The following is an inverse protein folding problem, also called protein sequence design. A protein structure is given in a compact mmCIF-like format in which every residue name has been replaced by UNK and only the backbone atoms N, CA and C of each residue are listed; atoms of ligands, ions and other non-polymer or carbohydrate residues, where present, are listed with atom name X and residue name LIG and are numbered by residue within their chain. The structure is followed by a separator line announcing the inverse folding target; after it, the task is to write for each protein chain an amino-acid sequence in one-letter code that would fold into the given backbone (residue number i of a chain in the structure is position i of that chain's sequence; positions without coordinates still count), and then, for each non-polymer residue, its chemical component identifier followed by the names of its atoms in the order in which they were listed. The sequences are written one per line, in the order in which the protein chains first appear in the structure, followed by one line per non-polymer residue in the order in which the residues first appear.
data_IF_414999439238
#
_entry.id   IF_414999439238
#
_cell.length_a   1.000
_cell.length_b   1.000
_cell.length_c   1.000
_cell.angle_alpha   90.00
_cell.angle_beta   90.00
_cell.angle_gamma   90.00
#
_symmetry.space_group_name_H-M   'P 1'
#
loop_
_entity.id
_entity.type
_entity.pdbx_description
1 polymer ?
#
# COMPACT_ATOMS: atom_id res chain seq x y z
N UNK A 1 -21.72 16.94 -15.02
CA UNK A 1 -21.70 17.48 -14.07
C UNK A 1 -22.55 16.90 -12.90
N UNK A 2 -23.72 16.33 -13.76
CA UNK A 2 -24.59 15.53 -12.70
C UNK A 2 -24.07 14.39 -12.20
N UNK A 3 -22.76 13.50 -12.37
CA UNK A 3 -22.56 12.37 -11.77
C UNK A 3 -21.43 12.49 -11.27
N UNK A 4 -21.36 13.53 -10.53
CA UNK A 4 -20.12 13.61 -9.87
C UNK A 4 -20.42 13.66 -8.40
N UNK A 5 -21.60 15.24 -8.48
CA UNK A 5 -22.32 15.79 -7.50
C UNK A 5 -23.12 14.03 -7.20
N UNK A 6 -23.60 13.41 -7.37
CA UNK A 6 -24.46 12.63 -6.52
C UNK A 6 -23.25 11.26 -5.69
N UNK A 7 -21.77 11.24 -6.29
CA UNK A 7 -20.97 10.65 -5.36
C UNK A 7 -20.80 11.23 -4.01
N UNK A 8 -20.80 12.81 -3.66
CA UNK A 8 -20.88 13.69 -2.81
C UNK A 8 -22.11 13.62 -2.12
N UNK A 9 -23.32 13.52 -2.30
CA UNK A 9 -24.48 13.88 -1.94
C UNK A 9 -25.30 12.71 -1.61
N UNK A 10 -24.35 11.40 -2.21
CA UNK A 10 -25.10 10.33 -1.43
C UNK A 10 -24.62 9.55 0.08
N UNK A 11 -23.61 10.83 0.83
CA UNK A 11 -23.38 10.38 1.88
C UNK A 11 -24.47 11.01 3.11
N UNK A 12 -25.01 12.30 2.55
CA UNK A 12 -25.92 12.80 3.42
C UNK A 12 -27.41 12.07 3.10
N UNK A 13 -27.34 11.14 2.51
CA UNK A 13 -29.21 10.63 2.65
C UNK A 13 -28.93 9.06 2.63
N UNK A 14 -28.79 8.52 3.44
CA UNK A 14 -29.00 7.04 4.04
C UNK A 14 -30.74 7.64 3.78
N UNK A 15 -31.41 6.26 3.31
CA UNK A 15 -32.27 5.75 3.99
C UNK A 15 -32.41 4.81 5.52
N UNK A 16 -33.93 5.11 6.43
CA UNK A 16 -33.10 4.59 7.43
C UNK A 16 -33.25 2.81 7.24
N UNK A 17 -32.34 2.43 8.15
CA UNK A 17 -31.73 1.04 7.79
C UNK A 17 -33.15 0.19 7.29
N UNK A 18 -33.10 -0.44 6.45
CA UNK A 18 -33.86 -1.45 6.13
C UNK A 18 -33.16 -2.66 6.68
N UNK A 19 -33.72 -3.30 7.85
CA UNK A 19 -32.85 -4.52 8.06
C UNK A 19 -32.72 -5.56 7.10
N UNK A 20 -31.50 -6.01 6.54
CA UNK A 20 -31.09 -7.03 5.99
C UNK A 20 -30.63 -7.78 7.06
N UNK A 21 -31.90 -9.16 7.22
CA UNK A 21 -31.32 -9.96 8.16
C UNK A 21 -29.88 -10.52 7.73
N UNK A 22 -28.83 -10.68 8.06
CA UNK A 22 -27.45 -11.49 8.08
C UNK A 22 -28.60 -12.82 7.53
N UNK A 23 -27.93 -14.25 7.22
CA UNK A 23 -28.02 -15.27 7.04
C UNK A 23 -27.43 -16.41 8.20
N UNK A 24 -28.14 -16.53 9.35
CA UNK A 24 -27.50 -17.07 10.03
C UNK A 24 -26.66 -18.19 10.02
N UNK A 25 -25.66 -17.80 9.56
CA UNK A 25 -24.60 -19.25 9.84
C UNK A 25 -24.86 -20.60 11.07
N UNK A 26 -25.25 -21.06 10.88
CA UNK A 26 -25.51 -22.02 12.41
C UNK A 26 -24.28 -22.89 12.52
N UNK A 27 -23.21 -22.35 13.25
CA UNK A 27 -22.07 -22.91 14.27
C UNK A 27 -23.05 -23.62 15.46
N UNK A 28 -23.00 -25.21 15.44
CA UNK A 28 -23.19 -25.64 16.63
C UNK A 28 -22.54 -25.58 17.84
N UNK A 29 -22.89 -25.24 18.74
CA UNK A 29 -22.77 -24.88 20.33
C UNK A 29 -21.91 -25.80 20.78
N UNK A 30 -20.94 -26.31 21.22
CA UNK A 30 -20.21 -27.82 22.06
C UNK A 30 -21.22 -27.28 23.78
N UNK A 31 -21.70 -28.69 24.19
CA UNK A 31 -22.34 -29.04 25.22
C UNK A 31 -22.02 -28.01 26.60
N UNK A 32 -22.87 -27.74 27.51
CA UNK A 32 -22.70 -26.95 28.83
C UNK A 32 -22.06 -27.74 29.45
N UNK A 33 -20.99 -28.49 30.34
CA UNK A 33 -20.93 -28.78 31.35
C UNK A 33 -20.55 -28.10 32.77
N UNK A 34 -21.12 -27.76 33.85
CA UNK A 34 -20.76 -27.28 34.51
C UNK A 34 -19.82 -27.61 35.60
N UNK A 35 -18.85 -26.40 35.58
CA UNK A 35 -17.95 -26.68 36.82
C UNK A 35 -18.28 -25.32 37.76
N UNK A 36 -17.63 -25.07 39.46
CA UNK A 36 -18.99 -24.66 40.22
C UNK A 36 -17.57 -23.18 40.46
N UNK A 37 -18.18 -22.62 40.94
CA UNK A 37 -18.18 -21.11 41.59
C UNK A 37 -17.03 -21.80 42.58
N UNK A 38 -15.71 -21.05 42.07
CA UNK A 38 -15.14 -20.40 43.58
C UNK A 38 -14.21 -18.60 44.06
N UNK A 39 -15.07 -18.54 44.77
CA UNK A 39 -15.01 -17.09 45.40
C UNK A 39 -13.16 -17.30 46.09
N UNK A 40 -12.65 -16.04 45.29
CA UNK A 40 -11.92 -15.34 46.19
C UNK A 40 -11.74 -13.77 45.80
N UNK A 41 -12.10 -13.24 47.00
CA UNK A 41 -11.90 -11.91 47.64
C UNK A 41 -10.80 -11.22 47.65
N UNK A 42 -9.76 -10.26 47.14
CA UNK A 42 -8.79 -9.68 47.76
C UNK A 42 -8.54 -8.45 47.04
N UNK A 43 -8.94 -7.20 47.43
CA UNK A 43 -8.41 -5.96 47.84
C UNK A 43 -7.43 -4.92 47.35
N UNK A 44 -8.07 -3.90 47.08
CA UNK A 44 -7.58 -3.00 46.57
C UNK A 44 -6.30 -1.99 47.49
N UNK A 45 -5.11 -1.89 47.12
CA UNK A 45 -3.83 -1.06 47.58
C UNK A 45 -3.63 0.17 46.46
N UNK A 46 -4.01 1.25 46.76
CA UNK A 46 -3.34 2.94 46.43
C UNK A 46 -1.92 2.95 47.16
N UNK A 47 -0.90 3.18 46.07
CA UNK A 47 0.18 3.75 46.98
C UNK A 47 0.51 4.51 45.76
N UNK A 48 0.49 6.17 46.39
CA UNK A 48 1.14 7.42 45.98
C UNK A 48 2.30 7.90 46.44
N UNK A 49 3.36 7.83 45.50
CA UNK A 49 4.40 8.32 45.76
C UNK A 49 5.33 9.48 45.46
N UNK A 50 5.06 10.87 45.67
CA UNK A 50 6.22 11.71 45.02
C UNK A 50 7.32 11.83 45.75
N UNK A 51 8.20 12.09 45.23
CA UNK A 51 9.80 12.84 45.83
C UNK A 51 11.22 12.73 44.80
N UNK A 52 10.91 13.99 43.73
CA UNK A 52 12.20 15.09 44.36
C UNK A 52 13.30 14.64 44.44
N UNK A 53 14.34 14.65 43.30
CA UNK A 53 15.36 14.82 44.12
C UNK A 53 16.41 15.20 42.55
N UNK A 54 16.61 16.96 42.46
CA UNK A 54 17.90 17.44 41.94
C UNK A 54 19.56 16.69 42.50
N UNK A 55 20.64 17.06 41.29
CA UNK A 55 21.81 17.69 42.08
C UNK A 55 22.61 16.63 40.88
N UNK A 56 23.64 15.80 40.57
CA UNK A 56 25.23 17.14 40.33
C UNK A 56 25.64 16.92 39.03
N UNK A 57 25.81 18.41 38.64
CA UNK A 57 27.27 18.93 37.77
C UNK A 57 28.20 18.24 38.66
N UNK A 58 29.15 17.49 37.47
CA UNK A 58 30.92 17.21 37.74
C UNK A 58 31.47 17.39 36.78
N UNK A 59 32.23 18.55 36.72
CA UNK A 59 33.67 19.34 36.06
C UNK A 59 34.33 18.36 36.41
N UNK A 60 35.48 17.64 35.69
CA UNK A 60 37.10 17.38 35.91
C UNK A 60 37.45 18.20 34.85
N UNK A 61 38.74 19.17 35.02
CA UNK A 61 39.46 19.75 34.02
C UNK A 61 40.72 18.72 34.61
N UNK A 62 41.48 18.42 33.46
CA UNK A 62 42.72 17.91 33.46
C UNK A 62 43.44 18.25 32.48
N UNK A 63 44.65 19.57 32.36
CA UNK A 63 45.35 20.25 31.86
C UNK A 63 46.51 19.09 31.29
N UNK A 64 47.14 18.33 30.10
CA UNK A 64 48.26 17.72 30.47
C UNK A 64 48.73 18.15 28.62
N UNK A 65 49.62 18.83 28.33
CA UNK A 65 50.98 18.73 27.67
C UNK A 65 51.24 18.49 26.39
N UNK A 66 51.25 19.74 25.49
CA UNK A 66 51.91 20.09 23.88
C UNK A 66 52.78 19.11 23.85
N UNK A 67 52.74 17.93 22.87
CA UNK A 67 54.01 17.54 22.09
C UNK A 67 53.79 17.95 20.25
N UNK A 68 54.51 18.31 20.30
CA UNK A 68 55.07 18.55 18.57
C UNK A 68 54.82 17.84 17.67
N UNK A 69 53.99 17.38 16.46
CA UNK A 69 53.88 16.72 15.53
C UNK A 69 54.22 16.84 14.20
N UNK A 70 55.21 16.22 13.56
CA UNK A 70 56.03 16.92 12.25
C UNK A 70 54.91 16.28 11.34
N UNK A 71 54.49 16.97 10.18
CA UNK A 71 53.89 17.11 9.23
C UNK A 71 53.97 15.71 8.17
N UNK A 72 52.86 14.95 8.10
CA UNK A 72 52.23 13.62 7.63
C UNK A 72 52.42 13.65 6.03
N UNK A 73 52.45 13.30 4.89
CA UNK A 73 52.19 13.32 3.26
C UNK A 73 50.48 12.92 3.01
N UNK A 74 50.09 13.75 2.14
CA UNK A 74 48.68 13.51 1.86
C UNK A 74 48.28 12.51 1.50
N UNK A 75 47.32 12.34 1.21
CA UNK A 75 46.10 11.06 1.26
C UNK A 75 46.04 10.68 -0.08
N UNK A 76 46.46 9.42 -0.21
CA UNK A 76 46.62 8.78 -1.50
C UNK A 76 44.94 8.51 -1.51
N UNK A 77 44.56 8.14 -2.97
CA UNK A 77 43.43 7.79 -3.36
C UNK A 77 42.36 7.11 -2.89
N UNK A 78 41.31 6.98 -2.11
CA UNK A 78 40.86 5.88 -1.80
C UNK A 78 40.29 5.18 -3.34
N UNK A 79 39.89 3.98 -3.63
CA UNK A 79 39.14 3.50 -4.62
C UNK A 79 38.02 3.58 -4.12
N UNK A 80 37.25 3.92 -4.78
CA UNK A 80 35.14 3.81 -4.52
C UNK A 80 35.15 2.58 -5.56
N UNK A 81 34.89 1.51 -4.25
CA UNK A 81 34.73 0.39 -4.72
C UNK A 81 33.17 0.24 -4.50
N UNK A 82 32.47 0.66 -5.22
CA UNK A 82 31.05 0.53 -5.55
C UNK A 82 30.74 -0.96 -6.12
N UNK A 83 30.78 -1.54 -4.86
CA UNK A 83 30.58 -2.95 -4.64
C UNK A 83 28.38 -3.11 -4.90
N UNK A 84 28.58 -3.23 -6.56
CA UNK A 84 26.99 -3.68 -6.79
C UNK A 84 27.08 -5.23 -6.09
N UNK A 85 25.89 -5.16 -5.53
CA UNK A 85 25.58 -6.54 -4.30
C UNK A 85 25.61 -7.79 -5.12
N UNK A 86 26.23 -8.39 -5.56
CA UNK A 86 26.38 -9.67 -6.34
C UNK A 86 25.28 -10.44 -6.25
N UNK A 87 24.22 -10.78 -7.27
CA UNK A 87 23.42 -11.41 -7.00
C UNK A 87 23.20 -12.82 -6.67
N UNK A 88 22.97 -12.88 -5.33
CA UNK A 88 22.54 -14.21 -4.60
C UNK A 88 22.31 -15.27 -5.62
N UNK A 89 23.19 -16.13 -5.60
CA UNK A 89 22.96 -17.63 -6.57
C UNK A 89 21.34 -17.60 -6.00
N UNK A 90 20.46 -17.71 -7.10
CA UNK A 90 18.92 -17.84 -7.51
C UNK A 90 18.60 -19.75 -7.38
N UNK A 91 18.42 -20.19 -6.47
CA UNK A 91 18.20 -21.91 -6.74
C UNK A 91 17.28 -22.08 -7.86
N UNK A 92 17.86 -23.11 -8.91
CA UNK A 92 17.26 -23.16 -10.03
C UNK A 92 15.91 -23.24 -9.89
N UNK A 93 15.18 -22.94 -10.68
CA UNK A 93 13.38 -23.02 -10.71
C UNK A 93 13.24 -24.74 -10.84
N UNK A 94 12.30 -25.04 -9.77
CA UNK A 94 11.93 -26.97 -10.36
C UNK A 94 11.05 -26.73 -11.34
N UNK A 95 11.42 -27.66 -12.70
CA UNK A 95 10.54 -28.22 -13.32
C UNK A 95 9.35 -28.51 -13.32
N UNK A 96 8.54 -27.57 -13.65
CA UNK A 96 6.99 -27.98 -13.98
C UNK A 96 6.38 -28.73 -14.04
N UNK A 97 5.86 -29.92 -13.51
CA UNK A 97 4.92 -30.89 -14.20
C UNK A 97 3.92 -30.35 -14.94
N UNK A 98 3.08 -31.11 -15.87
CA UNK A 98 1.85 -30.65 -16.55
C UNK A 98 0.85 -30.24 -15.12
N UNK A 99 0.28 -29.26 -15.13
CA UNK A 99 -0.97 -29.17 -14.13
C UNK A 99 -2.31 -29.63 -14.45
N UNK A 100 -2.90 -30.42 -13.42
CA UNK A 100 -3.86 -30.69 -14.20
C UNK A 100 -5.10 -29.81 -13.73
N UNK A 101 -5.87 -29.79 -14.59
CA UNK A 101 -7.16 -28.87 -14.77
C UNK A 101 -6.49 -26.99 -15.03
N UNK A 102 -5.93 -27.07 -16.09
CA UNK A 102 -5.04 -25.59 -16.52
C UNK A 102 -6.12 -25.35 -17.28
N UNK A 103 -6.03 -23.85 -17.73
CA UNK A 103 -7.15 -23.26 -18.19
C UNK A 103 -6.38 -21.88 -18.48
N UNK A 104 -6.94 -21.22 -19.97
CA UNK A 104 -6.73 -20.41 -20.34
C UNK A 104 -6.54 -18.93 -19.32
N UNK A 105 -5.85 -18.15 -19.04
CA UNK A 105 -5.36 -17.12 -17.94
C UNK A 105 -6.34 -15.99 -17.75
N UNK A 106 -6.95 -15.97 -19.20
CA UNK A 106 -8.11 -14.99 -20.00
C UNK A 106 -9.66 -15.99 -19.06
N UNK A 107 -9.43 -16.80 -18.56
CA UNK A 107 -10.93 -17.72 -17.65
C UNK A 107 -10.70 -17.34 -15.86
N UNK A 108 -9.64 -16.83 -15.64
CA UNK A 108 -8.98 -16.77 -13.75
C UNK A 108 -9.17 -14.69 -13.76
N UNK A 109 -9.44 -14.00 -15.34
CA UNK A 109 -9.33 -12.43 -15.47
C UNK A 109 -10.63 -12.44 -14.39
N UNK A 110 -11.13 -12.54 -13.52
CA UNK A 110 -12.63 -12.00 -13.04
C UNK A 110 -13.10 -10.92 -13.79
N UNK A 111 -14.28 -10.49 -13.80
CA UNK A 111 -14.83 -9.50 -14.59
C UNK A 111 -14.78 -8.21 -13.29
N UNK A 112 -14.96 -7.15 -13.66
CA UNK A 112 -15.26 -5.91 -12.94
C UNK A 112 -16.94 -6.08 -13.00
N UNK A 113 -17.37 -5.59 -12.01
CA UNK A 113 -18.73 -5.73 -12.21
C UNK A 113 -19.01 -3.96 -13.00
N UNK A 114 -20.36 -3.71 -12.91
CA UNK A 114 -20.88 -2.74 -14.13
C UNK A 114 -21.49 -2.15 -13.00
N UNK A 115 -20.91 -1.55 -12.03
CA UNK A 115 -20.98 -0.74 -10.82
C UNK A 115 -20.63 0.94 -11.20
N UNK A 116 -21.18 1.50 -10.62
CA UNK A 116 -20.83 3.62 -10.79
C UNK A 116 -19.12 3.33 -9.69
N UNK A 117 -19.27 2.35 -9.19
CA UNK A 117 -17.40 3.10 -8.83
C UNK A 117 -16.99 2.65 -9.72
N UNK A 118 -15.44 3.52 -9.67
CA UNK A 118 -14.57 3.79 -10.42
C UNK A 118 -13.56 2.34 -9.88
N UNK A 119 -13.41 2.11 -8.55
CA UNK A 119 -12.16 1.06 -8.21
C UNK A 119 -12.38 0.24 -7.81
N UNK A 120 -12.50 -1.08 -8.73
CA UNK A 120 -12.61 -2.87 -8.62
C UNK A 120 -11.33 -3.85 -8.65
N UNK A 121 -11.70 -4.16 -7.93
CA UNK A 121 -10.67 -5.24 -8.10
C UNK A 121 -10.51 -6.39 -9.49
N UNK A 122 -11.66 -5.79 -10.13
CA UNK A 122 -12.12 -6.60 -11.53
C UNK A 122 -10.76 -6.27 -12.74
N UNK A 123 -10.76 -7.04 -13.59
CA UNK A 123 -10.50 -6.62 -14.85
C UNK A 123 -11.45 -6.24 -15.98
N UNK A 124 -10.58 -4.95 -16.89
CA UNK A 124 -9.49 -4.87 -16.75
C UNK A 124 -9.48 -3.75 -15.60
N UNK A 125 -8.51 -3.07 -15.30
CA UNK A 125 -8.12 -2.19 -14.59
C UNK A 125 -8.14 -1.22 -15.30
N UNK A 126 -9.25 0.26 -14.82
CA UNK A 126 -9.72 1.33 -15.53
C UNK A 126 -9.06 2.03 -14.49
N UNK A 127 -8.30 3.10 -15.88
CA UNK A 127 -7.67 4.35 -14.82
C UNK A 127 -8.83 5.18 -16.07
N UNK A 128 -8.99 6.07 -15.42
CA UNK A 128 -9.89 7.27 -15.92
C UNK A 128 -8.91 8.09 -16.77
N UNK A 129 -7.96 8.11 -16.97
CA UNK A 129 -7.05 9.31 -17.55
C UNK A 129 -5.79 8.53 -18.18
N UNK A 130 -5.67 7.29 -18.70
CA UNK A 130 -4.92 6.40 -19.58
C UNK A 130 -3.75 6.60 -18.86
N UNK A 131 -3.76 6.68 -17.32
CA UNK A 131 -1.97 6.56 -16.49
C UNK A 131 -1.49 5.84 -16.70
N UNK A 132 -0.30 5.18 -17.92
CA UNK A 132 0.49 4.39 -17.73
C UNK A 132 0.77 3.45 -16.69
N UNK A 133 0.71 2.26 -16.75
CA UNK A 133 0.58 1.22 -15.42
C UNK A 133 2.13 0.55 -16.38
N UNK A 134 2.98 0.84 -17.13
CA UNK A 134 3.66 -0.01 -17.18
C UNK A 134 4.74 1.27 -18.07
N UNK A 135 6.39 1.66 -18.51
CA UNK A 135 6.86 2.36 -18.98
C UNK A 135 7.47 3.41 -18.10
N UNK A 136 7.71 4.60 -18.30
CA UNK A 136 7.56 5.65 -17.19
C UNK A 136 6.49 6.51 -17.39
N UNK A 137 6.04 6.74 -16.13
CA UNK A 137 5.11 7.81 -15.71
C UNK A 137 5.68 9.37 -14.71
N UNK A 138 5.02 9.90 -15.60
CA UNK A 138 5.80 11.74 -14.74
C UNK A 138 4.62 12.12 -13.87
N UNK A 139 5.61 12.34 -12.63
CA UNK A 139 4.02 13.07 -12.06
C UNK A 139 5.03 14.49 -11.50
N UNK A 140 4.14 15.47 -11.58
CA UNK A 140 4.17 16.43 -11.48
C UNK A 140 4.41 17.30 -9.51
N UNK A 141 5.10 17.16 -8.72
CA UNK A 141 5.29 17.38 -7.21
C UNK A 141 5.25 18.81 -7.12
N UNK A 142 4.34 19.37 -7.11
CA UNK A 142 4.07 20.80 -6.31
C UNK A 142 3.86 20.97 -4.77
N UNK A 143 5.26 21.76 -4.17
CA UNK A 143 5.25 22.09 -3.28
C UNK A 143 4.67 23.42 -2.50
N UNK A 144 3.69 23.50 -1.72
CA UNK A 144 2.58 24.90 -1.56
C UNK A 144 2.84 24.96 0.25
N UNK A 145 3.32 26.17 0.07
CA UNK A 145 3.51 27.02 1.83
C UNK A 145 2.16 28.15 1.83
N UNK A 146 1.41 28.96 2.73
CA UNK A 146 0.52 29.67 2.31
C UNK A 146 0.91 30.93 3.84
N UNK A 147 -0.20 31.87 3.76
CA UNK A 147 0.91 32.88 4.42
C UNK A 147 -0.10 32.86 5.93
N UNK A 148 -0.53 31.90 6.11
CA UNK A 148 -0.72 31.70 7.62
C UNK A 148 0.06 30.26 8.36
N UNK A 149 0.75 29.49 7.03
CA UNK A 149 1.44 28.09 7.40
C UNK A 149 2.95 28.21 6.22
N UNK A 150 4.03 28.72 6.94
CA UNK A 150 5.18 28.63 6.23
C UNK A 150 6.15 27.33 6.19
N UNK A 151 6.74 26.97 5.20
CA UNK A 151 7.19 25.82 5.11
C UNK A 151 8.49 25.56 6.26
N UNK A 152 9.06 24.85 6.85
CA UNK A 152 9.84 24.30 7.28
C UNK A 152 11.53 24.08 6.97
N UNK A 153 11.30 23.27 6.18
CA UNK A 153 12.33 22.14 5.19
C UNK A 153 12.63 23.16 4.15
N UNK A 154 13.79 23.15 2.88
CA UNK A 154 13.51 23.02 1.51
C UNK A 154 13.02 21.99 0.92
N UNK A 155 12.24 22.17 -0.54
CA UNK A 155 12.48 21.04 -1.84
C UNK A 155 13.46 20.31 -1.94
N UNK A 156 14.78 20.85 -1.66
CA UNK A 156 15.88 19.89 -2.12
C UNK A 156 16.29 19.22 -0.80
N UNK A 157 15.47 19.00 0.56
CA UNK A 157 16.06 18.29 1.74
C UNK A 157 15.15 16.83 1.62
N UNK A 158 13.61 17.93 1.21
CA UNK A 158 12.82 16.73 0.77
C UNK A 158 11.95 15.76 -0.05
N UNK A 159 12.57 15.94 -1.41
CA UNK A 159 12.07 15.46 -2.72
C UNK A 159 12.85 14.47 -2.95
N UNK A 160 13.96 14.77 -2.75
CA UNK A 160 15.34 13.35 -2.83
C UNK A 160 14.48 11.98 -2.05
N UNK A 161 14.66 12.18 -0.67
CA UNK A 161 13.27 11.41 0.07
C UNK A 161 12.53 10.77 -0.49
N UNK A 162 11.54 11.22 -1.18
CA UNK A 162 10.18 11.10 -1.87
C UNK A 162 10.42 10.11 -2.97
N UNK A 163 11.21 10.67 -3.99
CA UNK A 163 11.94 10.06 -5.20
C UNK A 163 12.20 9.04 -4.85
N UNK A 164 13.34 8.58 -3.99
CA UNK A 164 14.35 7.53 -3.62
C UNK A 164 13.27 6.55 -3.12
N UNK A 165 12.20 6.49 -1.98
CA UNK A 165 11.49 5.58 -1.60
C UNK A 165 10.19 5.04 -2.57
N UNK A 166 9.51 6.05 -3.38
CA UNK A 166 8.76 5.98 -4.70
C UNK A 166 9.24 5.15 -5.74
N UNK A 167 10.02 5.75 -6.29
CA UNK A 167 11.02 4.99 -7.75
C UNK A 167 11.33 3.74 -7.01
N UNK A 168 12.20 3.45 -5.92
CA UNK A 168 12.69 2.05 -5.48
C UNK A 168 11.37 0.79 -5.17
N UNK A 169 10.33 1.13 -4.53
CA UNK A 169 9.13 0.52 -4.54
C UNK A 169 8.80 0.20 -5.23
N UNK A 170 8.04 1.12 -6.51
CA UNK A 170 7.06 0.70 -7.72
C UNK A 170 8.74 0.26 -8.79
N UNK A 171 9.80 0.44 -9.07
CA UNK A 171 10.77 -0.16 -9.16
C UNK A 171 10.66 -1.57 -8.86
N UNK A 172 10.66 -1.85 -7.78
CA UNK A 172 10.83 -3.23 -7.21
C UNK A 172 9.67 -3.94 -7.50
N UNK A 173 8.17 -3.75 -7.24
CA UNK A 173 7.23 -4.11 -7.48
C UNK A 173 6.72 -4.90 -8.95
N UNK A 174 7.04 -3.61 -9.90
CA UNK A 174 7.30 -3.72 -11.61
C UNK A 174 8.02 -4.64 -12.13
N UNK A 175 9.00 -4.90 -10.95
CA UNK A 175 10.28 -5.76 -11.85
C UNK A 175 11.01 -5.07 -12.92
N UNK A 176 10.89 -3.66 -12.84
CA UNK A 176 11.38 -2.74 -13.32
C UNK A 176 10.53 -2.28 -14.85
N UNK A 177 9.28 -2.71 -14.92
CA UNK A 177 8.53 -2.63 -15.83
C UNK A 177 7.75 -1.16 -16.05
N UNK A 178 8.18 -0.30 -14.94
CA UNK A 178 7.49 0.76 -14.12
C UNK A 178 8.72 1.93 -13.80
N UNK A 179 8.77 2.99 -14.20
CA UNK A 179 9.68 4.03 -13.89
C UNK A 179 8.68 5.18 -13.46
N UNK A 180 9.02 5.69 -12.44
CA UNK A 180 8.46 6.71 -11.72
C UNK A 180 9.35 7.77 -11.49
N UNK A 181 8.83 8.89 -12.45
CA UNK A 181 9.73 10.15 -12.69
C UNK A 181 8.79 11.04 -11.69
N UNK A 182 9.60 11.63 -10.55
CA UNK A 182 8.97 12.79 -9.99
C UNK A 182 9.84 14.13 -10.10
N UNK A 183 8.65 15.17 -10.89
CA UNK A 183 9.35 16.23 -11.08
C UNK A 183 8.53 17.58 -10.13
N UNK A 184 9.42 17.68 -9.63
CA UNK A 184 9.41 18.54 -8.94
C UNK A 184 9.37 20.40 -8.94
N UNK A 185 8.44 21.40 -8.49
CA UNK A 185 8.45 22.68 -8.48
C UNK A 185 9.28 23.55 -8.47
N UNK A 186 10.83 22.66 -8.24
CA UNK A 186 12.20 23.53 -7.69
C UNK A 186 12.14 24.00 -6.28
N UNK A 187 10.81 24.72 -5.79
CA UNK A 187 11.12 25.44 -4.47
C UNK A 187 9.48 25.54 -3.89
N UNK A 188 9.20 25.84 -2.63
CA UNK A 188 7.72 26.41 -2.42
C UNK A 188 7.38 27.52 -3.30
N UNK A 189 5.69 26.91 -3.23
CA UNK A 189 5.03 28.00 -4.09
C UNK A 189 4.14 28.86 -2.73
N UNK A 190 4.08 30.17 -3.07
CA UNK A 190 3.17 30.77 -2.12
C UNK A 190 2.04 30.81 -2.53
N UNK A 191 0.86 30.24 -1.58
CA UNK A 191 -0.25 30.27 -2.66
C UNK A 191 -0.95 32.20 -1.46
N UNK A 192 -1.99 32.38 -2.37
CA UNK A 192 -2.68 33.63 -2.44
C UNK A 192 -2.88 34.01 -1.06
N UNK A 193 -4.01 32.46 -0.95
CA UNK A 193 -5.21 33.09 0.78
C UNK A 193 -4.08 31.94 1.22
N UNK A 194 -4.85 31.92 2.64
CA UNK A 194 -4.51 31.39 3.86
C UNK A 194 -4.61 29.95 3.95
N UNK A 195 -4.39 28.55 4.23
CA UNK A 195 -4.85 27.49 4.11
C UNK A 195 -6.23 27.25 4.53
N UNK A 196 -6.73 27.86 5.33
CA UNK A 196 -8.19 27.64 5.68
C UNK A 196 -9.05 27.96 4.47
N UNK A 197 -8.98 28.91 3.72
CA UNK A 197 -9.76 29.47 2.71
C UNK A 197 -9.47 28.60 1.96
N UNK A 198 -9.17 27.76 1.00
CA UNK A 198 -9.26 26.54 0.40
C UNK A 198 -10.08 25.35 0.96
N UNK A 199 -10.59 24.96 2.45
CA UNK A 199 -11.10 24.09 2.59
C UNK A 199 -10.96 22.87 2.17
N UNK A 200 -9.68 21.79 2.03
CA UNK A 200 -9.62 20.86 1.65
C UNK A 200 -9.53 19.40 2.51
N UNK A 201 -10.53 19.46 3.71
CA UNK A 201 -10.50 18.59 4.20
C UNK A 201 -10.99 16.91 3.96
N UNK A 202 -10.76 15.87 3.66
CA UNK A 202 -10.43 14.97 3.04
C UNK A 202 -11.99 14.29 2.80
N UNK A 203 -12.46 14.43 4.48
CA UNK A 203 -13.79 14.03 4.65
C UNK A 203 -14.87 14.83 4.44
N UNK A 204 -14.25 16.06 3.99
CA UNK A 204 -15.54 17.32 3.90
C UNK A 204 -15.07 17.87 2.10
N UNK A 205 -13.93 17.34 1.66
CA UNK A 205 -13.43 18.01 0.62
C UNK A 205 -14.07 18.25 -0.92
N UNK A 206 -15.05 19.00 -1.20
CA UNK A 206 -15.70 19.76 -2.33
C UNK A 206 -15.22 19.26 -3.37
N UNK A 207 -14.99 18.53 -5.17
CA UNK A 207 -14.69 19.00 -5.92
C UNK A 207 -14.38 20.75 -6.18
N UNK A 208 -14.70 21.40 -6.27
CA UNK A 208 -14.87 22.69 -6.37
C UNK A 208 -13.46 23.62 -5.23
N UNK A 209 -13.52 23.05 -4.38
CA UNK A 209 -12.54 24.13 -3.68
C UNK A 209 -10.96 22.55 -4.08
N UNK A 210 -11.35 21.65 -4.12
CA UNK A 210 -9.70 20.83 -4.63
C UNK A 210 -9.68 21.61 -6.51
N UNK A 211 -10.86 21.79 -6.84
CA UNK A 211 -9.83 22.08 -8.10
C UNK A 211 -9.62 23.83 -8.31
N UNK A 212 -9.89 24.71 -6.88
CA UNK A 212 -9.61 25.64 -6.98
C UNK A 212 -8.10 25.87 -6.48
N UNK A 213 -7.81 24.79 -5.18
CA UNK A 213 -6.51 24.48 -4.49
C UNK A 213 -5.60 23.88 -6.10
N UNK A 214 -5.64 23.04 -6.23
CA UNK A 214 -4.83 22.14 -7.22
C UNK A 214 -4.81 22.94 -8.79
N UNK A 215 -5.70 23.52 -9.27
CA UNK A 215 -5.63 24.75 -9.97
C UNK A 215 -4.42 25.61 -9.67
N UNK A 216 -4.77 26.36 -8.47
CA UNK A 216 -4.06 27.44 -8.43
C UNK A 216 -2.81 26.80 -8.10
N UNK A 217 -2.09 25.50 -7.76
CA UNK A 217 -0.98 25.42 -7.20
C UNK A 217 -0.33 24.81 -8.77
N UNK A 218 -0.81 24.27 -9.71
CA UNK A 218 -0.80 23.98 -11.27
C UNK A 218 -0.32 25.33 -11.85
N UNK A 219 -0.91 26.79 -11.97
CA UNK A 219 -0.65 27.92 -12.29
C UNK A 219 0.29 28.32 -12.16
N UNK A 220 0.41 27.97 -10.79
CA UNK A 220 1.96 28.51 -10.11
C UNK A 220 2.75 27.88 -10.71
N UNK A 221 3.26 26.48 -11.12
CA UNK A 221 4.26 25.60 -10.91
C UNK A 221 4.71 26.14 -12.15
N UNK A 222 3.45 26.43 -13.30
CA UNK A 222 3.58 26.24 -14.59
C UNK A 222 5.09 26.73 -15.67
N UNK A 223 5.76 28.10 -14.91
CA UNK A 223 6.94 28.36 -14.89
C UNK A 223 7.61 27.55 -15.22
N UNK A 224 8.33 26.86 -13.69
CA UNK A 224 8.58 26.21 -13.73
C UNK A 224 8.94 24.52 -13.96
N UNK A 225 7.50 24.04 -14.38
CA UNK A 225 6.91 22.45 -14.78
C UNK A 225 6.45 22.78 -16.82
N UNK A 226 7.37 22.17 -17.46
CA UNK A 226 6.46 21.69 -18.84
C UNK A 226 5.42 20.41 -18.57
N UNK A 227 4.45 20.87 -18.38
CA UNK A 227 3.40 19.85 -18.24
C UNK A 227 2.71 19.01 -19.51
N UNK A 228 3.70 19.06 -20.64
CA UNK A 228 3.05 18.35 -21.99
C UNK A 228 3.52 17.01 -21.58
N UNK A 229 4.07 16.40 -20.46
CA UNK A 229 4.54 15.19 -20.48
C UNK A 229 3.70 14.27 -18.89
N UNK A 230 3.21 15.46 -18.54
CA UNK A 230 3.02 14.88 -16.71
C UNK A 230 1.73 14.62 -16.89
N UNK A 231 1.73 13.14 -16.19
CA UNK A 231 0.28 12.04 -16.35
C UNK A 231 -0.47 12.58 -14.74
N UNK A 232 0.54 12.82 -13.82
CA UNK A 232 -0.47 13.14 -12.71
C UNK A 232 0.12 14.45 -12.00
N UNK A 233 -0.63 14.95 -10.72
CA UNK A 233 -0.05 15.91 -10.23
C UNK A 233 -0.12 15.87 -8.69
N UNK A 234 0.72 15.92 -8.21
CA UNK A 234 0.97 15.60 -6.39
C UNK A 234 1.49 16.80 -5.44
N UNK A 235 0.26 17.78 -4.91
CA UNK A 235 0.46 18.22 -4.31
C UNK A 235 0.56 18.58 -2.67
N UNK A 236 1.61 18.82 -2.42
CA UNK A 236 1.92 18.51 -0.88
C UNK A 236 1.82 20.19 -0.39
N UNK A 237 1.05 20.20 0.74
CA UNK A 237 0.94 21.30 1.40
C UNK A 237 1.73 21.42 2.83
N UNK A 238 2.40 22.55 3.27
CA UNK A 238 3.13 22.18 4.51
C UNK A 238 2.87 21.92 5.91
N UNK A 239 3.32 21.76 6.93
CA UNK A 239 2.92 20.96 8.10
C UNK A 239 1.95 22.10 8.98
N UNK A 240 1.72 22.76 8.32
CA UNK A 240 0.95 23.86 9.20
C UNK A 240 -0.46 24.34 8.24
N UNK A 241 -0.66 23.80 7.66
CA UNK A 241 -1.69 23.98 7.15
C UNK A 241 -3.28 23.80 7.32
N UNK A 242 -3.72 24.03 8.56
CA UNK A 242 -4.97 23.75 8.91
C UNK A 242 -6.03 23.20 7.95
N UNK A 243 -6.08 23.99 6.79
CA UNK A 243 -7.07 23.62 6.24
C UNK A 243 -7.39 22.88 4.73
N UNK A 244 -5.54 22.25 4.69
CA UNK A 244 -5.69 20.92 3.99
C UNK A 244 -5.23 20.22 4.72
N UNK A 245 -6.13 19.14 4.84
CA UNK A 245 -5.89 17.72 6.04
C UNK A 245 -6.49 16.37 5.53
N UNK A 246 -5.71 15.29 5.65
CA UNK A 246 -5.40 14.18 5.03
C UNK A 246 -4.81 14.07 3.90
N UNK A 247 -4.65 12.46 3.42
CA UNK A 247 -4.29 12.28 1.84
C UNK A 247 -5.18 11.49 1.15
N UNK A 248 -5.16 11.83 0.21
CA UNK A 248 -6.17 10.99 -1.32
C UNK A 248 -5.65 11.32 -2.21
N UNK A 249 -5.88 10.52 -3.29
CA UNK A 249 -6.27 11.04 -4.82
C UNK A 249 -7.68 11.80 -5.13
N UNK A 250 -7.82 12.12 -5.88
CA UNK A 250 -9.21 12.81 -6.64
C UNK A 250 -8.51 12.91 -8.03
N UNK A 251 -9.43 12.20 -8.92
CA UNK A 251 -9.55 12.64 -10.48
C UNK A 251 -9.99 13.68 -11.01
N UNK A 252 -9.98 15.01 -11.14
CA UNK A 252 -10.70 16.06 -11.31
C UNK A 252 -11.01 15.99 -12.83
N UNK A 253 -12.49 16.98 -12.74
CA UNK A 253 -13.57 16.73 -14.17
C UNK A 253 -13.26 17.93 -14.95
N UNK A 254 -12.54 18.77 -13.97
CA UNK A 254 -12.28 20.00 -15.09
C UNK A 254 -10.98 20.25 -15.39
N UNK A 255 -10.34 21.14 -16.74
CA UNK A 255 -9.75 20.86 -17.18
C UNK A 255 -8.67 22.39 -16.14
N UNK A 256 -7.61 22.00 -15.85
CA UNK A 256 -6.49 23.05 -15.28
C UNK A 256 -5.77 23.65 -16.61
N UNK A 257 -5.90 24.80 -16.47
CA UNK A 257 -5.30 25.84 -17.94
C UNK A 257 -3.81 25.83 -17.97
N UNK A 258 -2.65 25.63 -18.74
CA UNK A 258 -1.17 25.48 -18.38
C UNK A 258 -0.92 26.15 -19.57
N UNK A 259 1.08 26.42 -19.56
CA UNK A 259 1.12 27.35 -20.59
C UNK A 259 1.35 26.78 -22.13
N UNK A 260 1.08 25.18 -21.79
CA UNK A 260 1.21 24.10 -22.97
C UNK A 260 -0.48 23.55 -23.56
N UNK A 261 -1.41 24.11 -22.74
CA UNK A 261 -2.82 23.62 -23.02
C UNK A 261 -3.72 23.37 -21.86
N UNK A 262 -4.61 22.97 -22.04
CA UNK A 262 -5.68 22.89 -20.92
C UNK A 262 -5.46 21.27 -20.56
N UNK A 263 -5.06 21.10 -19.20
CA UNK A 263 -5.07 19.54 -18.82
C UNK A 263 -6.07 19.05 -18.15
N UNK A 264 -6.34 17.79 -17.86
CA UNK A 264 -6.99 17.20 -16.51
C UNK A 264 -6.29 15.89 -16.01
N UNK A 265 -5.88 16.07 -14.91
CA UNK A 265 -5.23 15.47 -14.30
C UNK A 265 -5.78 14.59 -13.04
N UNK A 266 -5.36 13.12 -12.69
CA UNK A 266 -5.41 12.23 -11.44
C UNK A 266 -4.29 13.28 -10.60
N UNK A 267 -4.84 13.41 -9.26
CA UNK A 267 -4.49 14.15 -8.60
C UNK A 267 -4.49 13.63 -7.10
N UNK A 268 -2.77 13.94 -6.59
CA UNK A 268 -2.68 13.06 -5.22
C UNK A 268 -3.00 14.39 -4.24
N UNK A 269 -3.26 14.88 -3.45
CA UNK A 269 -3.30 15.42 -1.88
C UNK A 269 -2.69 15.31 -0.79
N UNK A 270 -1.90 15.77 -0.26
CA UNK A 270 -1.35 15.31 0.80
C UNK A 270 -1.02 16.89 2.04
N UNK A 271 -2.40 16.75 2.84
CA UNK A 271 -2.01 17.42 4.24
C UNK A 271 -1.11 17.49 5.08
N UNK A 272 -0.74 18.60 5.71
CA UNK A 272 0.31 19.46 6.61
C UNK A 272 0.04 18.80 7.96
N UNK A 273 -1.42 17.79 8.74
CA UNK A 273 -1.59 17.01 9.96
C UNK A 273 -1.20 15.67 10.27
N UNK A 274 0.18 15.31 8.88
CA UNK A 274 0.66 14.06 9.45
C UNK A 274 2.38 14.56 9.56
N UNK A 275 2.73 15.47 9.86
CA UNK A 275 4.40 15.42 9.03
C UNK A 275 4.36 16.06 11.28
N UNK A 276 4.41 15.44 11.68
CA UNK A 276 5.10 16.08 13.03
C UNK A 276 6.74 15.74 12.98
N UNK A 277 7.14 15.23 11.95
CA UNK A 277 9.13 15.03 11.81
C UNK A 277 9.63 14.77 10.32
N UNK A 278 8.83 14.54 9.35
CA UNK A 278 9.25 14.42 7.82
C UNK A 278 7.95 13.57 7.47
N UNK A 279 7.81 14.07 6.03
CA UNK A 279 7.30 13.44 4.61
C UNK A 279 7.78 12.22 4.85
N UNK A 280 6.33 11.21 5.09
CA UNK A 280 6.73 9.84 5.11
C UNK A 280 5.90 9.42 3.60
N UNK A 281 7.28 9.33 2.34
CA UNK A 281 7.28 8.84 1.47
C UNK A 281 5.88 7.68 0.85
N UNK A 282 5.87 6.85 1.89
CA UNK A 282 4.84 5.57 1.45
C UNK A 282 3.06 5.80 1.19
N UNK A 283 2.55 7.22 2.22
CA UNK A 283 1.67 8.04 1.29
C UNK A 283 1.29 8.11 0.21
N UNK A 284 2.77 8.73 -0.31
CA UNK A 284 2.70 9.18 -1.93
C UNK A 284 2.60 7.84 -2.56
N UNK A 285 3.59 6.63 -2.36
CA UNK A 285 3.34 5.66 -3.10
C UNK A 285 2.02 4.93 -3.07
N UNK A 286 0.98 5.31 -1.43
CA UNK A 286 -0.30 4.59 -1.50
C UNK A 286 -1.24 5.05 -2.97
N UNK A 287 -1.46 6.46 -2.39
CA UNK A 287 -1.93 7.24 -3.52
C UNK A 287 -1.87 7.57 -4.80
N UNK A 288 -0.49 7.24 -4.98
CA UNK A 288 0.11 6.99 -6.91
C UNK A 288 -0.73 5.03 -6.84
N UNK A 289 -0.89 4.11 -6.12
CA UNK A 289 -1.39 2.90 -6.37
C UNK A 289 -3.30 3.48 -7.23
N UNK A 290 -3.70 4.26 -6.24
CA UNK A 290 -4.99 4.95 -6.55
C UNK A 290 -5.36 5.77 -7.97
N UNK A 291 -3.96 6.30 -7.79
CA UNK A 291 -3.79 6.89 -9.94
C UNK A 291 -4.17 5.83 -10.69
N UNK A 292 -2.78 4.16 -10.27
CA UNK A 292 -3.57 3.22 -11.32
C UNK A 292 -4.21 2.56 -11.24
N UNK A 293 -5.37 2.81 -10.46
CA UNK A 293 -6.80 2.20 -10.66
C UNK A 293 -7.23 1.22 -9.29
N UNK A 294 -5.56 0.84 -8.84
CA UNK A 294 -5.80 0.30 -7.21
C UNK A 294 -6.79 0.58 -6.25
N UNK A 295 -7.58 -0.26 -5.47
CA UNK A 295 -8.72 0.30 -4.55
C UNK A 295 -8.03 0.37 -3.40
N UNK A 296 -8.48 0.72 -2.04
CA UNK A 296 -8.34 0.33 -0.47
C UNK A 296 -8.65 -0.78 -0.55
N UNK A 297 -7.53 -1.25 0.56
CA UNK A 297 -7.54 -2.92 1.13
C UNK A 297 -7.88 -2.96 2.83
N UNK A 298 -8.25 -1.68 3.15
CA UNK A 298 -8.40 -1.30 4.96
C UNK A 298 -9.87 -1.29 4.79
N UNK A 299 -10.49 -1.26 6.37
CA UNK A 299 -11.57 -1.30 6.54
C UNK A 299 -12.22 0.00 6.96
N UNK A 300 -13.14 0.25 5.84
CA UNK A 300 -13.30 2.21 6.04
C UNK A 300 -14.45 1.87 6.88
N UNK A 301 -15.42 0.99 7.59
CA UNK A 301 -15.95 1.40 8.73
C UNK A 301 -15.20 1.23 10.15
N UNK A 302 -14.41 0.96 10.35
CA UNK A 302 -13.58 1.02 11.72
C UNK A 302 -13.21 2.89 11.71
N UNK A 303 -13.88 3.40 12.31
CA UNK A 303 -13.52 5.07 12.23
C UNK A 303 -12.54 5.23 13.12
N UNK A 304 -11.35 3.83 13.66
CA UNK A 304 -10.73 4.40 14.82
C UNK A 304 -9.40 3.67 14.30
N UNK A 305 -9.05 3.31 12.76
CA UNK A 305 -8.84 2.19 12.17
C UNK A 305 -6.91 2.37 12.33
N UNK A 306 -6.39 2.46 13.53
CA UNK A 306 -4.98 2.35 13.49
C UNK A 306 -4.91 1.35 14.85
N UNK A 307 -6.05 0.48 15.40
CA UNK A 307 -5.62 -0.26 16.60
C UNK A 307 -6.30 -1.22 16.63
N UNK A 308 -6.99 -2.08 15.77
CA UNK A 308 -7.82 -3.01 15.32
C UNK A 308 -7.50 -3.38 13.73
N UNK A 309 -6.25 -4.14 14.34
CA UNK A 309 -5.73 -5.08 13.02
C UNK A 309 -6.30 -5.22 11.31
N UNK A 310 -5.64 -4.97 10.60
CA UNK A 310 -6.62 -4.86 9.09
C UNK A 310 -7.10 -6.35 8.92
N UNK A 311 -8.48 -6.34 8.96
CA UNK A 311 -9.27 -7.23 8.68
C UNK A 311 -8.97 -8.20 7.49
N UNK A 312 -8.59 -7.74 6.50
CA UNK A 312 -9.50 -8.54 5.22
C UNK A 312 -7.53 -8.75 4.77
N UNK A 313 -6.43 -8.17 4.47
CA UNK A 313 -5.48 -8.06 4.21
C UNK A 313 -4.44 -8.14 4.52
N UNK A 314 -4.26 -7.82 5.79
CA UNK A 314 -3.22 -7.48 6.74
C UNK A 314 -2.50 -6.31 6.47
N UNK A 315 -0.78 -7.08 6.93
CA UNK A 315 0.16 -6.53 5.95
C UNK A 315 0.95 -6.51 4.69
N UNK A 316 -0.32 -7.16 3.93
CA UNK A 316 0.19 -8.48 2.48
C UNK A 316 -0.04 -7.31 1.50
N UNK A 317 -0.36 -6.00 1.59
CA UNK A 317 -0.41 -5.13 0.22
C UNK A 317 -0.69 -3.80 0.88
N UNK A 318 0.01 -3.34 -0.04
CA UNK A 318 0.72 -1.49 -0.15
C UNK A 318 -1.13 -0.71 0.25
N UNK A 319 -1.71 -1.12 -0.07
CA UNK A 319 -3.24 -0.57 -0.50
C UNK A 319 -4.28 -0.79 0.86
N UNK A 320 -3.38 -1.32 2.20
CA UNK A 320 -4.29 -1.51 3.59
C UNK A 320 -3.30 -0.42 4.30
N UNK A 321 -3.75 -0.27 5.05
CA UNK A 321 -3.17 0.47 6.46
C UNK A 321 -1.50 0.00 7.01
N UNK A 322 -1.20 -1.35 6.59
CA UNK A 322 -0.47 -1.69 7.24
C UNK A 322 1.32 -1.12 7.42
N UNK A 323 1.27 -0.50 6.64
CA UNK A 323 2.77 0.13 6.47
C UNK A 323 2.74 1.27 7.93
N UNK A 324 1.78 1.56 8.38
CA UNK A 324 2.39 2.36 9.34
C UNK A 324 2.85 1.96 10.27
N UNK A 325 3.42 0.67 10.69
CA UNK A 325 4.02 -0.23 11.78
C UNK A 325 5.69 -0.87 11.33
N UNK A 326 5.83 -0.08 10.73
CA UNK A 326 7.19 -0.25 9.94
C UNK A 326 7.28 -1.62 8.87
N UNK A 327 6.39 -2.21 8.83
CA UNK A 327 6.26 -2.48 7.47
C UNK A 327 5.68 -2.15 6.19
N UNK A 328 6.72 -2.22 4.82
CA UNK A 328 6.20 -1.32 3.92
C UNK A 328 5.51 -2.68 2.90
N UNK A 329 4.77 -3.46 3.12
CA UNK A 329 4.57 -4.49 1.86
C UNK A 329 4.48 -4.28 0.61
N UNK A 330 4.71 -4.83 -0.08
CA UNK A 330 4.79 -4.72 -1.41
C UNK A 330 3.39 -5.28 -1.70
N UNK A 331 2.78 -4.52 -3.04
CA UNK A 331 1.31 -5.49 -3.50
C UNK A 331 1.33 -6.56 -3.94
N UNK A 332 0.34 -7.28 -3.56
CA UNK A 332 -0.56 -8.47 -3.54
C UNK A 332 -0.29 -8.75 -5.19
N UNK A 333 0.22 -10.13 -5.92
CA UNK A 333 0.44 -10.58 -6.88
C UNK A 333 -0.83 -10.96 -7.72
N UNK A 334 -2.14 -10.63 -7.53
CA UNK A 334 -3.25 -10.19 -8.19
C UNK A 334 -3.36 -8.37 -8.91
N UNK A 335 -2.58 -7.49 -7.97
CA UNK A 335 -2.96 -6.43 -8.12
C UNK A 335 -2.08 -6.19 -9.31
N UNK A 336 -0.19 -6.69 -9.11
CA UNK A 336 0.95 -6.50 -10.10
C UNK A 336 0.27 -7.18 -11.38
N UNK A 337 -0.44 -8.44 -11.51
CA UNK A 337 -0.90 -8.74 -12.58
C UNK A 337 -2.22 -8.04 -13.61
N UNK A 338 -3.10 -7.32 -12.84
CA UNK A 338 -4.04 -6.17 -13.27
C UNK A 338 -3.48 -5.05 -13.34
N UNK A 339 -2.12 -4.95 -13.22
CA UNK A 339 -1.18 -3.55 -13.74
C UNK A 339 -0.12 -3.82 -14.61
N UNK A 340 -0.56 -5.07 -15.00
CA UNK A 340 0.52 -5.98 -16.41
C UNK A 340 1.74 -6.15 -15.95
N UNK A 341 2.55 -5.67 -14.30
CA UNK A 341 3.75 -6.15 -13.97
C UNK A 341 3.65 -8.20 -14.15
N UNK A 342 3.09 -8.58 -13.71
CA UNK A 342 2.78 -10.36 -14.15
C UNK A 342 1.85 -10.40 -15.37
N UNK A 343 2.99 -11.37 -16.19
CA UNK A 343 2.14 -11.99 -17.29
C UNK A 343 1.17 -12.68 -17.12
N UNK A 344 0.49 -13.00 -17.97
CA UNK A 344 -0.75 -14.36 -18.21
C UNK A 344 0.23 -15.52 -17.97
N UNK A 345 1.73 -15.86 -18.81
CA UNK A 345 1.96 -16.96 -18.83
C UNK A 345 2.71 -17.45 -17.34
N UNK A 346 2.73 -16.45 -16.64
CA UNK A 346 3.04 -16.76 -15.26
C UNK A 346 2.26 -16.67 -14.26
N UNK A 347 1.04 -16.77 -14.50
CA UNK A 347 -0.07 -17.02 -14.11
C UNK A 347 -0.90 -18.66 -14.02
N UNK A 348 -1.00 -19.45 -13.24
CA UNK A 348 -1.52 -20.81 -13.28
C UNK A 348 -2.90 -20.56 -12.61
N UNK A 349 -3.79 -20.48 -14.18
CA UNK A 349 -5.10 -20.76 -14.12
C UNK A 349 -5.63 -21.74 -14.17
N UNK A 350 -6.56 -22.44 -12.65
CA UNK A 350 -6.28 -23.74 -12.96
C UNK A 350 -7.59 -24.19 -12.19
N UNK A 351 -8.65 -25.45 -12.49
CA UNK A 351 -9.42 -25.39 -11.97
C UNK A 351 -9.59 -27.08 -11.29
N UNK A 352 -8.56 -27.64 -9.80
CA UNK A 352 -8.75 -28.61 -10.09
C UNK A 352 -9.91 -29.72 -9.66
N UNK A 353 -10.17 -30.58 -10.30
CA UNK A 353 -11.32 -31.89 -9.98
C UNK A 353 -10.84 -32.84 -9.11
N UNK A 354 -9.26 -33.32 -8.91
CA UNK A 354 -8.41 -34.32 -8.16
C UNK A 354 -6.98 -33.05 -7.80
N UNK A 355 -6.34 -33.95 -6.67
CA UNK A 355 -5.35 -33.42 -5.87
C UNK A 355 -3.85 -33.07 -6.85
N UNK A 356 -3.76 -32.29 -6.64
CA UNK A 356 -2.79 -31.44 -7.86
C UNK A 356 -1.90 -30.45 -7.24
N UNK A 357 -0.65 -31.17 -7.27
CA UNK A 357 0.83 -30.16 -7.23
C UNK A 357 0.64 -29.24 -8.14
N UNK A 358 1.57 -28.31 -7.51
CA UNK A 358 1.58 -26.67 -8.22
C UNK A 358 3.12 -25.92 -7.31
N UNK A 359 3.99 -25.94 -8.25
CA UNK A 359 4.95 -24.85 -7.89
C UNK A 359 4.97 -23.38 -8.27
N UNK A 360 5.56 -22.88 -7.27
CA UNK A 360 5.19 -20.83 -6.98
C UNK A 360 6.15 -20.71 -7.10
N UNK A 361 6.90 -19.67 -7.82
CA UNK A 361 8.56 -18.99 -7.70
C UNK A 361 7.56 -17.65 -6.70
N UNK A 362 8.41 -17.66 -5.98
CA UNK A 362 8.58 -16.28 -5.38
C UNK A 362 8.21 -15.08 -5.54
N UNK A 363 7.46 -14.57 -5.32
CA UNK A 363 6.67 -13.31 -6.20
C UNK A 363 7.73 -12.13 -6.53
N UNK A 364 8.57 -11.46 -5.49
CA UNK A 364 9.83 -11.32 -5.36
C UNK A 364 10.74 -11.58 -6.80
N UNK A 365 10.81 -12.74 -7.25
CA UNK A 365 11.93 -13.31 -8.12
C UNK A 365 11.29 -12.32 -9.81
N UNK A 366 10.09 -12.07 -9.91
CA UNK A 366 10.03 -11.30 -11.37
C UNK A 366 9.55 -12.88 -12.62
N UNK A 367 9.76 -13.92 -12.10
CA UNK A 367 9.63 -15.19 -13.22
C UNK A 367 9.03 -16.20 -12.79
N UNK A 368 8.98 -17.07 -13.43
CA UNK A 368 8.25 -18.45 -13.58
C UNK A 368 6.72 -18.49 -13.21
N UNK A 369 6.21 -19.02 -12.44
CA UNK A 369 4.46 -19.00 -12.09
C UNK A 369 4.71 -18.42 -10.73
N UNK A 370 3.52 -16.80 -10.92
CA UNK A 370 3.66 -16.51 -9.89
C UNK A 370 2.74 -16.36 -8.74
N UNK A 371 1.67 -16.96 -9.80
CA UNK A 371 0.40 -16.75 -9.11
C UNK A 371 -0.21 -18.12 -9.77
N UNK A 372 -0.97 -18.84 -8.70
CA UNK A 372 -1.77 -20.18 -9.05
C UNK A 372 -3.52 -19.11 -8.42
N UNK A 373 -4.70 -19.37 -9.65
CA UNK A 373 -5.50 -18.59 -9.30
C UNK A 373 -6.73 -20.16 -9.91
N UNK A 374 -7.74 -19.78 -8.68
CA UNK A 374 -8.94 -21.22 -8.94
C UNK A 374 -9.88 -20.33 -8.86
N UNK A 375 -10.89 -20.02 -10.27
CA UNK A 375 -11.89 -19.14 -10.49
C UNK A 375 -13.15 -20.17 -10.15
N UNK A 376 -13.69 -19.39 -8.78
CA UNK A 376 -14.75 -19.98 -8.33
C UNK A 376 -16.69 -20.09 -9.13
N UNK A 377 -16.40 -18.41 -9.59
CA UNK A 377 -17.68 -17.46 -10.14
C UNK A 377 -17.00 -16.41 -11.28
N UNK A 378 -17.79 -15.86 -11.95
CA UNK A 378 -17.14 -14.77 -12.49
C UNK A 378 -16.68 -13.51 -11.79
N UNK A 379 -17.04 -13.49 -10.23
CA UNK A 379 -16.61 -12.08 -9.57
C UNK A 379 -15.41 -12.78 -8.66
N UNK A 380 -15.35 -14.40 -8.37
CA UNK A 380 -14.85 -15.18 -7.07
C UNK A 380 -13.75 -15.91 -7.38
N UNK A 381 -12.46 -15.50 -6.66
CA UNK A 381 -11.64 -16.63 -7.24
C UNK A 381 -10.88 -16.92 -5.79
N UNK A 382 -10.00 -17.89 -5.46
CA UNK A 382 -9.31 -18.08 -4.51
C UNK A 382 -8.10 -17.92 -5.27
N UNK A 383 -6.75 -17.33 -4.81
CA UNK A 383 -5.51 -17.24 -5.43
C UNK A 383 -4.51 -16.90 -4.42
N UNK A 384 -3.15 -17.57 -5.17
CA UNK A 384 -2.02 -18.51 -4.00
C UNK A 384 -0.92 -17.84 -5.02
N UNK A 385 0.22 -16.71 -3.74
CA UNK A 385 1.35 -16.40 -4.19
C UNK A 385 2.14 -16.82 -3.40
N UNK A 386 3.37 -17.30 -3.49
CA UNK A 386 4.70 -17.42 -2.69
C UNK A 386 5.78 -16.27 -2.20
N UNK A 387 5.47 -15.60 -0.71
CA UNK A 387 6.21 -14.50 -0.25
C UNK A 387 7.18 -14.93 0.29
N UNK A 388 8.57 -13.70 0.43
CA UNK A 388 9.61 -13.84 0.88
C UNK A 388 9.58 -12.67 1.66
N UNK A 389 10.45 -12.97 2.66
CA UNK A 389 11.36 -11.59 3.66
C UNK A 389 12.65 -11.14 2.93
N UNK A 390 12.29 -10.78 1.45
CA UNK A 390 13.29 -9.39 1.01
C UNK A 390 12.90 -8.75 -0.16
N UNK A 391 14.23 -8.00 -0.36
CA UNK A 391 13.51 -6.42 -1.17
C UNK A 391 12.71 -5.73 -0.04
N UNK A 392 11.55 -5.58 0.07
CA UNK A 392 10.45 -4.48 0.15
C UNK A 392 9.76 -5.09 1.27
N UNK A 393 9.82 -6.49 1.02
CA UNK A 393 8.70 -7.29 1.91
C UNK A 393 9.88 -8.10 3.01
N UNK A 394 11.32 -7.66 3.17
CA UNK A 394 11.94 -7.89 3.89
C UNK A 394 11.81 -7.99 5.46
N UNK A 395 10.56 -7.40 6.22
CA UNK A 395 10.27 -7.38 7.57
C UNK A 395 8.89 -8.20 7.48
N UNK A 396 8.48 -9.16 6.40
CA UNK A 396 7.63 -9.90 6.65
C UNK A 396 8.00 -11.05 8.05
N UNK A 397 7.22 -11.90 8.61
CA UNK A 397 7.58 -12.31 9.95
C UNK A 397 7.51 -13.64 9.20
N UNK A 398 6.32 -13.95 8.81
CA UNK A 398 6.81 -15.66 8.04
C UNK A 398 6.91 -15.28 6.47
N UNK A 399 7.45 -16.19 5.85
CA UNK A 399 7.74 -16.57 4.21
C UNK A 399 7.11 -18.19 4.14
N UNK A 400 6.05 -18.02 3.21
CA UNK A 400 5.53 -18.82 2.36
C UNK A 400 4.47 -18.84 1.77
N UNK A 401 3.54 -19.70 1.38
CA UNK A 401 2.46 -20.01 0.52
C UNK A 401 1.19 -18.96 0.72
N UNK A 402 1.45 -17.28 0.21
CA UNK A 402 -0.16 -16.96 0.92
C UNK A 402 -1.17 -17.24 0.06
N UNK A 403 -2.23 -17.31 0.90
CA UNK A 403 -3.49 -17.84 0.30
C UNK A 403 -4.57 -16.95 0.36
N UNK A 404 -5.42 -16.05 -0.30
CA UNK A 404 -6.51 -15.07 -0.13
C UNK A 404 -7.32 -15.25 -1.13
N UNK A 405 -9.02 -14.60 -1.28
CA UNK A 405 -10.08 -14.91 -1.82
C UNK A 405 -9.93 -13.45 -2.43
N UNK A 406 -10.46 -13.22 -3.88
CA UNK A 406 -10.32 -12.14 -4.23
C UNK A 406 -12.06 -12.31 -4.70
N UNK A 407 -13.11 -11.15 -4.37
CA UNK A 407 -14.31 -10.67 -4.75
C UNK A 407 -14.24 -9.23 -5.56
N UNK A 408 -14.57 -9.34 -7.01
CA UNK A 408 -15.11 -8.23 -7.57
C UNK A 408 -16.26 -7.80 -7.16
N UNK A 409 -17.36 -8.70 -6.61
CA UNK A 409 -18.51 -7.62 -6.36
C UNK A 409 -18.51 -7.21 -4.89
N UNK A 410 -17.74 -7.22 -4.03
CA UNK A 410 -17.70 -6.42 -3.03
C UNK A 410 -16.29 -4.74 -3.56
N UNK A 411 -17.12 -3.65 -2.68
CA UNK A 411 -16.77 -2.31 -3.13
C UNK A 411 -15.30 -2.06 -2.31
N UNK A 412 -14.51 -1.09 -2.75
CA UNK A 412 -13.44 -0.70 -1.77
C UNK A 412 -13.70 -0.69 -0.77
N UNK A 413 -12.72 -0.88 0.13
CA UNK A 413 -12.74 -0.56 1.46
C UNK A 413 -13.76 -1.65 2.21
N UNK A 414 -14.27 -2.38 1.70
CA UNK A 414 -15.20 -3.69 2.27
C UNK A 414 -14.64 -5.30 2.13
N UNK A 415 -13.25 -5.03 1.70
CA UNK A 415 -12.83 -6.51 1.59
C UNK A 415 -12.87 -7.20 0.66
N UNK A 416 -12.52 -6.29 -0.75
CA UNK A 416 -12.42 -7.04 -2.37
C UNK A 416 -11.42 -8.11 -2.61
N UNK A 417 -10.47 -8.11 -1.18
CA UNK A 417 -9.33 -9.26 -0.91
C UNK A 417 -9.52 -9.32 0.27
N UNK A 418 -9.62 -10.60 0.87
CA UNK A 418 -9.53 -11.59 2.34
C UNK A 418 -8.57 -12.38 1.80
N UNK A 419 -7.01 -11.88 3.08
CA UNK A 419 -6.33 -13.32 3.53
C UNK A 419 -6.95 -14.18 3.98
N UNK A 420 -6.42 -15.30 3.91
CA UNK A 420 -6.79 -16.30 4.68
C UNK A 420 -5.85 -17.02 6.11
N UNK A 421 -6.31 -16.62 6.94
CA UNK A 421 -5.32 -16.89 8.31
C UNK A 421 -5.75 -18.79 8.74
N UNK A 422 -4.63 -18.70 9.09
CA UNK A 422 -5.44 -20.39 9.85
C UNK A 422 -6.26 -20.68 10.64
N UNK A 423 -6.61 -21.41 10.92
CA UNK A 423 -7.97 -21.76 11.84
C UNK A 423 -7.44 -21.43 13.28
N UNK A 424 -5.42 -20.86 13.55
CA UNK A 424 -5.75 -21.28 14.94
C UNK A 424 -5.58 -19.58 15.35
N UNK A 425 -6.08 -18.85 14.61
CA UNK A 425 -6.00 -17.17 15.21
C UNK A 425 -4.90 -16.57 15.65
N UNK A 426 -3.38 -16.93 15.59
CA UNK A 426 -2.59 -16.34 16.07
C UNK A 426 -2.36 -14.93 14.99
N UNK A 427 -3.30 -14.40 14.08
CA UNK A 427 -3.45 -13.17 13.27
C UNK A 427 -2.86 -12.96 11.92
N UNK A 428 -2.60 -12.15 11.28
CA UNK A 428 -1.71 -12.32 10.01
C UNK A 428 -0.94 -12.28 9.71
N UNK A 429 -0.21 -12.05 11.01
CA UNK A 429 0.95 -12.44 10.36
C UNK A 429 1.50 -13.85 10.30
N UNK A 430 1.02 -14.67 10.54
CA UNK A 430 1.55 -16.57 10.00
C UNK A 430 0.67 -16.69 9.07
N UNK A 431 -0.15 -15.79 8.40
CA UNK A 431 -0.81 -16.58 6.76
C UNK A 431 -0.49 -17.03 6.05
N UNK A 432 1.32 -16.51 5.65
CA UNK A 432 1.63 -17.59 4.95
C UNK A 432 2.11 -19.32 5.27
N UNK A 433 1.75 -19.65 4.39
CA UNK A 433 1.66 -21.42 4.93
C UNK A 433 3.24 -21.66 4.75
N UNK A 434 3.41 -22.53 5.87
CA UNK A 434 5.41 -23.41 5.91
C UNK A 434 5.05 -24.48 5.63
N UNK A 435 6.36 -25.20 5.08
CA UNK A 435 5.92 -26.66 4.95
C UNK A 435 4.87 -27.78 5.71
N UNK A 436 4.26 -27.99 5.15
CA UNK A 436 3.23 -29.14 6.50
C UNK A 436 2.08 -28.42 6.99
N UNK A 437 1.95 -27.40 6.40
CA UNK A 437 0.45 -26.28 7.24
C UNK A 437 -0.28 -26.48 5.50
N UNK A 438 -1.66 -25.95 6.08
CA UNK A 438 -2.59 -26.02 5.14
C UNK A 438 -3.82 -25.10 5.74
N UNK A 439 -4.35 -24.40 4.93
CA UNK A 439 -5.56 -24.04 4.67
C UNK A 439 -6.92 -24.18 3.99
N UNK A 440 -8.14 -24.12 4.27
CA UNK A 440 -9.40 -24.55 4.14
C UNK A 440 -9.78 -22.96 3.28
N UNK A 441 -9.35 -23.10 2.20
CA UNK A 441 -10.04 -22.08 1.04
C UNK A 441 -11.49 -22.37 0.39
N UNK A 442 -12.93 -22.01 0.97
CA UNK A 442 -13.79 -22.75 0.72
C UNK A 442 -14.28 -23.93 -0.02
N UNK A 443 -14.10 -24.12 -1.43
CA UNK A 443 -13.89 -25.55 -1.95
C UNK A 443 -12.81 -26.53 -1.98
N UNK A 444 -11.61 -25.89 -1.70
CA UNK A 444 -10.37 -26.05 -1.99
C UNK A 444 -9.33 -26.31 -0.46
N UNK A 445 -8.76 -27.47 -0.42
CA UNK A 445 -7.66 -27.57 0.84
C UNK A 445 -6.48 -27.18 0.29
N UNK A 446 -5.47 -26.30 0.57
CA UNK A 446 -4.49 -25.95 0.17
C UNK A 446 -3.22 -25.97 1.28
N UNK A 447 -2.19 -27.19 1.05
CA UNK A 447 -1.44 -27.68 1.82
C UNK A 447 0.06 -27.11 1.15
N UNK A 448 0.84 -26.69 1.89
CA UNK A 448 2.41 -26.07 1.47
C UNK A 448 3.19 -27.59 1.58
N UNK A 449 3.59 -28.09 0.85
CA UNK A 449 4.78 -29.33 0.44
C UNK A 449 6.19 -28.73 0.63
N UNK A 450 6.42 -27.64 0.47
CA UNK A 450 7.96 -27.08 0.58
C UNK A 450 7.73 -25.96 0.25
N UNK A 451 9.04 -25.26 1.22
CA UNK A 451 9.18 -23.80 1.49
C UNK A 451 10.47 -23.48 1.03
N UNK A 452 11.10 -22.70 0.10
CA UNK A 452 12.47 -22.44 -0.20
C UNK A 452 12.70 -21.19 -0.52
N UNK A 453 13.94 -21.33 -1.04
CA UNK A 453 14.28 -19.57 -1.50
C UNK A 453 14.28 -19.20 -2.67
N UNK A 454 13.66 -20.12 -3.50
CA UNK A 454 12.53 -20.24 -4.88
C UNK A 454 11.67 -19.88 -5.26
N UNK A 455 10.45 -20.25 -4.06
CA UNK A 455 9.53 -20.36 -3.79
C UNK A 455 8.55 -21.85 -2.94
N UNK A 456 7.48 -22.04 -3.30
CA UNK A 456 6.70 -23.03 -2.42
C UNK A 456 6.46 -23.82 -3.88
N UNK A 457 6.36 -25.14 -2.64
CA UNK A 457 5.45 -26.63 -3.70
C UNK A 457 4.19 -26.47 -3.34
N UNK A 458 3.19 -26.07 -3.83
CA UNK A 458 1.47 -26.47 -2.83
C UNK A 458 1.35 -27.68 -3.37
N UNK A 459 0.23 -28.49 -2.36
CA UNK A 459 -1.05 -29.92 -2.72
C UNK A 459 -2.26 -28.97 -2.91
N UNK A 460 -2.85 -29.16 -3.75
CA UNK A 460 -4.42 -28.57 -3.85
C UNK A 460 -5.59 -29.89 -4.41
N UNK A 461 -6.77 -29.78 -3.10
CA UNK A 461 -7.13 -31.09 -3.16
C UNK A 461 -8.69 -30.33 -3.06
N UNK A 462 -9.54 -30.80 -3.93
CA UNK A 462 -11.36 -30.01 -3.85
C UNK A 462 -11.78 -30.45 -2.68
#
# INVERSE_FOLDING_TARGET
MDRFEAWFDGQDALPPAATLRRPAINVPSPGRGLVRLGTILGALLLATSLVGGAHRVGLITTAGSVGSVEPTPGPEGVPTDTATPSPTPTEPLPSQAPVFGALPASECKLERPQSEWIFSAGFPITDYRDVPTTGTVRIAVIYVEFPDAARRSPVSELHPMIEDHVSKIYGEMSYGKLTVDLVPSGDWIMMDDRSRAYNVLQQEAKPANVINYVGEAVRKADPSIDFTEIDAVAVFATELADGIAGDFQMTLSDNIATDEGDGVFSTIITGGDWWEEAVDPRILAHELGHVFGLQDLYDGESGDGFDEGHPFVGYFDFMSYGWSNSYAPTFLGWNRWRLGWIADSQVACIKPSEGTEVSISALQSGNGVMLVVMPLSATRAVVIESRRAIGWDKDLVEAGALVYLVDTSIETTEGPMQVLADSFGVGFDSAPLSAGEYVDALSYTITSLETAGWGDRIFITP
#
